data_IF_586404878992
#
_entry.id   IF_586404878992
#
_cell.length_a   1.000
_cell.length_b   1.000
_cell.length_c   1.000
_cell.angle_alpha   90.00
_cell.angle_beta   90.00
_cell.angle_gamma   90.00
#
_symmetry.space_group_name_H-M   'P 1'
#
loop_
_entity.id
_entity.type
_entity.pdbx_description
1 polymer ?
#
# COMPACT_ATOMS: atom_id res chain seq x y z
N UNK A 1 45.47 -6.13 -15.12
CA UNK A 1 45.14 -4.94 -15.15
C UNK A 1 43.54 -5.03 -14.20
N UNK A 2 43.05 -4.22 -14.00
CA UNK A 2 42.28 -4.27 -12.86
C UNK A 2 40.84 -4.89 -12.79
N UNK A 3 40.60 -6.01 -11.86
CA UNK A 3 39.17 -6.55 -11.99
C UNK A 3 38.63 -5.49 -11.47
N UNK A 4 37.12 -4.82 -12.28
CA UNK A 4 36.30 -4.04 -12.06
C UNK A 4 35.52 -4.75 -11.11
N UNK A 5 35.13 -4.39 -9.80
CA UNK A 5 34.37 -4.65 -8.71
C UNK A 5 33.12 -5.04 -8.93
N UNK A 6 32.64 -5.75 -9.75
CA UNK A 6 31.18 -6.35 -9.64
C UNK A 6 30.35 -6.49 -8.55
N UNK A 7 29.70 -5.30 -8.44
CA UNK A 7 29.20 -4.83 -7.04
C UNK A 7 28.19 -6.43 -6.90
N UNK A 8 28.49 -7.07 -5.84
CA UNK A 8 28.13 -8.18 -5.36
C UNK A 8 28.31 -8.02 -3.72
N UNK A 9 27.30 -6.88 -3.43
CA UNK A 9 26.98 -6.65 -2.07
C UNK A 9 25.53 -6.11 -1.99
N UNK A 10 24.55 -6.25 -1.35
CA UNK A 10 24.12 -7.60 -0.40
C UNK A 10 22.40 -7.25 -0.64
N UNK A 11 21.66 -8.20 0.10
CA UNK A 11 20.39 -8.39 0.28
C UNK A 11 20.25 -7.50 1.36
N UNK A 12 19.47 -5.97 1.05
CA UNK A 12 18.15 -5.61 1.91
C UNK A 12 17.36 -5.27 0.97
N UNK A 13 17.67 -4.98 -0.40
CA UNK A 13 16.36 -4.39 -1.43
C UNK A 13 15.77 -5.64 -2.30
N UNK A 14 16.38 -6.85 -2.43
CA UNK A 14 15.39 -8.31 -2.33
C UNK A 14 14.39 -8.21 -2.07
N UNK A 15 13.92 -8.08 -0.76
CA UNK A 15 12.66 -8.06 0.05
C UNK A 15 11.49 -7.35 -0.64
N UNK A 16 12.50 -6.28 -0.73
CA UNK A 16 11.44 -4.64 -1.48
C UNK A 16 11.00 -4.54 -2.60
N UNK A 17 11.45 -5.33 -3.45
CA UNK A 17 11.25 -5.74 -5.01
C UNK A 17 10.15 -6.72 -4.38
N UNK A 18 10.41 -7.80 -3.75
CA UNK A 18 9.28 -8.63 -4.10
C UNK A 18 7.90 -7.98 -3.51
N UNK A 19 8.02 -6.96 -2.01
CA UNK A 19 6.57 -6.54 -1.57
C UNK A 19 6.81 -5.27 -3.11
N UNK A 20 7.29 -4.53 -3.54
CA UNK A 20 6.83 -3.57 -4.73
C UNK A 20 5.52 -4.22 -5.60
N UNK A 21 6.33 -5.59 -5.67
CA UNK A 21 5.76 -6.40 -7.53
C UNK A 21 4.01 -7.03 -7.00
N UNK A 22 4.09 -7.53 -5.64
CA UNK A 22 2.61 -7.73 -4.69
C UNK A 22 2.06 -6.45 -4.69
N UNK A 23 2.44 -5.39 -4.33
CA UNK A 23 1.32 -4.15 -4.18
C UNK A 23 0.84 -3.38 -5.57
N UNK A 24 2.13 -3.85 -6.27
CA UNK A 24 1.67 -3.17 -7.85
C UNK A 24 0.05 -4.19 -8.01
N UNK A 25 0.44 -4.97 -8.09
CA UNK A 25 -0.22 -6.14 -8.51
C UNK A 25 -1.80 -6.07 -8.02
N UNK A 26 -1.71 -5.96 -6.45
CA UNK A 26 -2.77 -5.07 -5.82
C UNK A 26 -3.42 -4.34 -5.59
N UNK A 27 -2.22 -3.00 -6.08
CA UNK A 27 -3.15 -2.01 -6.75
C UNK A 27 -4.27 -2.01 -8.10
N UNK A 28 -3.38 -2.87 -9.09
CA UNK A 28 -4.33 -3.16 -10.41
C UNK A 28 -5.69 -4.12 -9.80
N UNK A 29 -5.36 -5.18 -9.08
CA UNK A 29 -6.58 -5.48 -8.62
C UNK A 29 -7.94 -4.51 -7.99
N UNK A 30 -7.14 -4.00 -7.06
CA UNK A 30 -8.07 -2.81 -6.38
C UNK A 30 -8.93 -1.43 -7.16
N UNK A 31 -7.86 -1.43 -8.52
CA UNK A 31 -8.41 -0.64 -9.07
C UNK A 31 -9.16 -0.80 -10.34
N UNK A 32 -9.33 -2.66 -10.44
CA UNK A 32 -10.25 -2.96 -11.42
C UNK A 32 -11.77 -3.14 -9.92
N UNK A 33 -11.85 -3.72 -8.95
CA UNK A 33 -12.50 -3.64 -7.97
C UNK A 33 -13.75 -2.36 -8.18
N UNK A 34 -12.59 -1.26 -7.82
CA UNK A 34 -13.49 0.19 -7.98
C UNK A 34 -14.19 0.64 -8.78
N UNK A 35 -13.48 0.13 -10.38
CA UNK A 35 -14.14 0.82 -11.28
C UNK A 35 -15.64 -0.32 -11.29
N UNK A 36 -15.89 -1.49 -11.02
CA UNK A 36 -17.25 -2.30 -10.82
C UNK A 36 -17.93 -1.65 -10.29
N UNK A 37 -17.34 -1.27 -8.83
CA UNK A 37 -18.21 -0.27 -7.74
C UNK A 37 -18.88 0.89 -8.48
N UNK A 38 -18.52 1.42 -9.01
CA UNK A 38 -18.54 2.50 -9.80
C UNK A 38 -19.68 2.48 -10.81
N UNK A 39 -19.71 1.47 -11.50
CA UNK A 39 -20.64 1.35 -12.93
C UNK A 39 -21.88 0.79 -12.13
N UNK A 40 -22.04 -0.15 -10.51
CA UNK A 40 -22.95 -0.48 -10.12
C UNK A 40 -23.70 0.54 -9.46
N UNK A 41 -22.76 1.55 -8.80
CA UNK A 41 -23.67 2.38 -8.67
C UNK A 41 -24.42 3.76 -9.55
N UNK A 42 -24.21 3.16 -11.06
CA UNK A 42 -24.88 4.14 -12.24
C UNK A 42 -25.90 3.64 -12.48
N UNK A 43 -25.90 1.95 -12.32
CA UNK A 43 -26.82 0.92 -13.11
C UNK A 43 -28.46 1.42 -12.26
N UNK A 44 -29.68 1.32 -12.61
CA UNK A 44 -30.65 1.04 -12.05
C UNK A 44 -30.69 -0.26 -11.56
N UNK A 45 -31.10 0.26 -10.09
CA UNK A 45 -31.00 -1.12 -9.08
C UNK A 45 -29.56 -1.33 -8.55
N UNK A 46 -28.41 -0.57 -8.89
CA UNK A 46 -27.33 -0.75 -8.23
C UNK A 46 -26.95 -2.48 -8.13
N UNK A 47 -27.04 -3.08 -8.87
CA UNK A 47 -26.70 -4.59 -8.73
C UNK A 47 -27.21 -5.38 -7.66
N UNK A 48 -28.39 -5.06 -6.99
CA UNK A 48 -29.32 -5.42 -6.01
C UNK A 48 -28.23 -4.79 -4.31
N UNK A 49 -27.39 -3.60 -4.59
CA UNK A 49 -27.13 -3.00 -3.19
C UNK A 49 -27.97 -2.25 -2.65
N UNK A 50 -28.09 -2.10 -1.95
CA UNK A 50 -28.86 -0.55 -0.70
C UNK A 50 -27.43 0.13 -1.35
N UNK A 51 -27.79 1.54 -1.88
CA UNK A 51 -26.76 3.08 -2.24
C UNK A 51 -26.06 3.11 -0.92
N UNK A 52 -26.42 3.19 0.09
CA UNK A 52 -25.56 3.26 1.38
C UNK A 52 -24.35 1.97 1.06
N UNK A 53 -24.77 0.96 1.34
CA UNK A 53 -23.57 -0.18 1.33
C UNK A 53 -22.56 0.14 0.16
N UNK A 54 -22.79 0.74 -1.21
CA UNK A 54 -22.24 0.24 -2.16
C UNK A 54 -21.65 2.00 -2.09
N UNK A 55 -21.64 3.01 -1.52
CA UNK A 55 -21.13 3.93 -1.04
C UNK A 55 -19.75 3.92 -0.41
N UNK A 56 -20.38 3.11 1.18
CA UNK A 56 -19.28 2.22 2.04
C UNK A 56 -17.87 1.71 1.26
N UNK A 57 -18.53 0.84 0.09
CA UNK A 57 -17.39 -0.23 -0.26
C UNK A 57 -16.60 0.71 -1.73
N UNK A 58 -17.05 1.61 -2.37
CA UNK A 58 -16.05 2.42 -2.96
C UNK A 58 -15.81 3.54 -2.16
N UNK A 59 -15.55 4.03 -1.21
CA UNK A 59 -14.52 5.06 -0.25
C UNK A 59 -13.93 3.93 0.58
N UNK A 60 -14.10 2.53 0.89
CA UNK A 60 -13.21 1.89 1.51
C UNK A 60 -12.47 1.03 -0.11
N UNK A 61 -12.72 1.13 -0.75
CA UNK A 61 -11.89 0.63 -2.01
C UNK A 61 -11.10 1.66 -2.25
N UNK A 62 -11.34 2.88 -2.82
CA UNK A 62 -10.42 3.89 -2.96
C UNK A 62 -9.58 4.38 -2.02
N UNK A 63 -9.95 4.40 -0.77
CA UNK A 63 -8.92 4.38 0.04
C UNK A 63 -7.83 3.17 0.05
N UNK A 64 -7.95 1.96 0.28
CA UNK A 64 -7.13 1.44 -0.12
C UNK A 64 -6.24 1.31 -1.15
N UNK A 65 -6.94 1.74 -2.24
CA UNK A 65 -6.02 2.20 -3.60
C UNK A 65 -5.06 3.86 -3.11
N UNK A 66 -5.57 4.13 -2.33
CA UNK A 66 -4.51 5.38 -1.39
C UNK A 66 -3.25 4.87 -0.77
N UNK A 67 -3.75 3.77 0.11
CA UNK A 67 -2.97 3.72 1.14
C UNK A 67 -1.55 2.75 0.10
N UNK A 68 -1.98 1.70 -1.00
CA UNK A 68 -1.31 0.90 -1.95
C UNK A 68 -0.11 2.14 -2.62
N UNK A 69 -1.06 2.94 -3.25
CA UNK A 69 -0.01 3.69 -3.85
C UNK A 69 0.69 4.77 -3.25
N UNK A 70 0.41 5.01 -1.89
CA UNK A 70 1.21 5.95 -0.87
C UNK A 70 2.57 5.10 -0.66
N UNK A 71 2.34 3.99 -0.09
CA UNK A 71 3.48 2.64 0.14
C UNK A 71 4.22 2.62 -1.73
N UNK A 72 3.74 2.83 -2.61
CA UNK A 72 4.74 2.55 -3.89
C UNK A 72 5.51 3.83 -3.75
N UNK A 73 5.00 4.48 -3.42
CA UNK A 73 5.82 6.32 -3.92
C UNK A 73 6.64 6.33 -2.54
N UNK A 74 6.59 5.95 -1.61
CA UNK A 74 7.79 5.78 -0.70
C UNK A 74 8.52 4.97 -1.18
N UNK A 75 8.54 3.87 -1.90
CA UNK A 75 9.32 2.74 -2.06
C UNK A 75 10.06 3.35 -3.33
N UNK A 76 9.67 4.28 -4.28
CA UNK A 76 9.90 5.20 -5.14
C UNK A 76 10.97 5.92 -4.44
N UNK A 77 10.84 6.93 -3.67
CA UNK A 77 11.09 7.56 -2.85
C UNK A 77 12.83 6.94 -2.07
N UNK A 78 12.71 6.19 -1.49
CA UNK A 78 13.63 5.42 -0.40
C UNK A 78 12.97 5.81 0.70
N UNK A 79 11.84 5.98 1.30
CA UNK A 79 11.44 6.68 2.55
C UNK A 79 10.61 5.65 2.44
N UNK A 80 10.57 4.35 2.32
CA UNK A 80 9.65 3.31 2.59
C UNK A 80 10.05 2.48 3.90
N UNK A 81 9.19 2.15 4.60
CA UNK A 81 9.70 1.46 5.97
C UNK A 81 9.95 2.76 6.97
N UNK A 82 9.64 4.15 6.90
CA UNK A 82 10.04 5.28 7.61
C UNK A 82 8.06 6.04 8.59
N UNK A 83 8.15 6.03 9.38
CA UNK A 83 6.94 6.47 10.19
C UNK A 83 6.78 7.98 9.47
N UNK A 84 5.04 8.14 9.05
CA UNK A 84 5.23 10.12 8.50
C UNK A 84 5.25 10.95 9.75
N UNK A 85 4.95 10.51 10.85
CA UNK A 85 4.92 11.26 12.07
C UNK A 85 6.20 11.57 12.83
N UNK A 86 7.27 10.37 13.12
CA UNK A 86 8.37 10.86 13.55
C UNK A 86 9.54 10.75 13.00
N UNK A 87 8.89 10.41 11.49
CA UNK A 87 10.45 9.97 10.42
C UNK A 87 11.31 9.06 11.03
N UNK A 88 11.55 8.17 11.96
CA UNK A 88 11.86 6.98 12.21
C UNK A 88 11.52 5.47 11.82
N UNK A 89 12.27 4.63 11.12
CA UNK A 89 11.98 3.59 10.53
C UNK A 89 11.00 2.62 11.38
N UNK A 90 9.94 2.11 10.53
CA UNK A 90 9.15 1.40 10.95
C UNK A 90 10.05 0.00 11.07
N UNK A 91 9.54 -0.93 12.15
CA UNK A 91 10.17 -2.32 12.15
C UNK A 91 9.70 -3.02 11.26
N UNK A 92 10.43 -4.00 10.50
CA UNK A 92 10.13 -4.92 9.29
C UNK A 92 9.49 -6.26 10.05
N UNK A 93 9.17 -6.31 10.79
CA UNK A 93 8.28 -7.26 11.15
C UNK A 93 6.50 -6.61 10.84
N UNK A 94 6.33 -5.25 10.85
CA UNK A 94 4.91 -4.28 10.95
C UNK A 94 5.04 -3.84 9.66
N UNK A 95 6.16 -3.98 8.90
CA UNK A 95 6.16 -3.74 6.97
C UNK A 95 5.62 -5.38 6.71
N UNK A 96 5.94 -6.59 7.45
CA UNK A 96 5.67 -8.05 6.50
C UNK A 96 3.83 -7.92 6.88
N UNK A 97 3.50 -7.14 8.23
CA UNK A 97 2.17 -8.08 8.37
C UNK A 97 1.36 -7.26 7.55
N UNK A 98 1.80 -5.64 7.76
CA UNK A 98 1.22 -4.58 7.20
C UNK A 98 2.20 -3.84 6.22
N UNK A 99 2.29 -4.50 4.67
CA UNK A 99 2.89 -3.91 3.97
C UNK A 99 2.76 -2.00 3.86
N UNK A 100 1.89 -1.37 3.62
CA UNK A 100 1.46 -0.19 3.52
C UNK A 100 1.31 1.06 5.11
N UNK A 101 1.77 0.24 5.89
CA UNK A 101 1.98 0.57 7.08
C UNK A 101 2.42 2.30 7.38
N UNK A 102 1.59 3.12 7.80
CA UNK A 102 2.35 4.42 7.59
C UNK A 102 2.93 5.15 8.55
N UNK A 103 2.84 4.31 10.27
CA UNK A 103 3.34 5.08 10.88
C UNK A 103 3.96 3.83 12.06
N UNK A 104 5.10 4.20 12.43
CA UNK A 104 5.66 3.77 13.24
C UNK A 104 4.50 2.67 14.46
N UNK A 105 4.61 1.29 15.51
CA UNK A 105 3.91 0.99 16.85
C UNK A 105 3.83 2.20 17.56
N UNK A 106 4.61 3.17 17.73
CA UNK A 106 4.29 3.86 18.70
C UNK A 106 3.79 4.96 18.83
N UNK A 107 3.54 5.90 17.15
CA UNK A 107 2.82 6.82 16.59
C UNK A 107 1.37 6.06 16.44
N UNK A 108 1.39 5.14 16.29
CA UNK A 108 0.24 3.86 15.98
C UNK A 108 -0.73 4.16 17.17
N UNK A 109 -0.05 3.61 18.02
CA UNK A 109 -0.56 3.65 19.22
C UNK A 109 -1.02 4.64 20.19
N UNK A 110 -0.78 5.63 19.86
CA UNK A 110 -1.03 7.32 20.15
C UNK A 110 -2.36 8.14 18.91
N UNK A 111 -2.72 7.13 18.27
CA UNK A 111 -3.65 7.39 17.05
C UNK A 111 -5.28 6.61 17.18
N UNK A 112 -5.13 5.57 17.86
CA UNK A 112 -6.07 4.30 18.06
C UNK A 112 -6.48 4.84 19.33
N UNK A 113 -6.44 6.17 20.52
CA UNK A 113 -6.86 6.25 21.62
C UNK A 113 -8.26 7.43 21.96
#
# INVERSE_FOLDING_TARGET
>A
MIIAPHHTETAPDQPLELLRTMLEEQFVLQTRRLTELTIYGRLPGHAGYDPNTLDILTTSARQAIADTAQALRRMTEGTYGRCEQCQRPIPLGRLREVPHARYCTRCHRHRGS
#
